data_IF_175327082041
#
_entry.id   IF_175327082041
#
_cell.length_a   1.000
_cell.length_b   1.000
_cell.length_c   1.000
_cell.angle_alpha   90.00
_cell.angle_beta   90.00
_cell.angle_gamma   90.00
#
_symmetry.space_group_name_H-M   'P 1'
#
loop_
_entity.id
_entity.type
_entity.pdbx_description
1 polymer ?
#
# COMPACT_ATOMS: atom_id res chain seq x y z
N UNK A 1 -16.10 -21.74 -16.96
CA UNK A 1 -17.03 -20.85 -17.31
C UNK A 1 -17.16 -19.69 -16.70
N UNK A 2 -15.68 -18.87 -16.20
CA UNK A 2 -15.79 -17.76 -15.79
C UNK A 2 -16.10 -16.58 -15.38
N UNK A 3 -16.61 -16.30 -16.95
CA UNK A 3 -17.65 -14.62 -17.16
C UNK A 3 -18.96 -15.33 -16.84
N UNK A 4 -19.59 -16.28 -16.81
CA UNK A 4 -21.20 -16.30 -15.86
C UNK A 4 -20.96 -15.60 -14.36
N UNK A 5 -19.99 -16.03 -13.79
CA UNK A 5 -19.67 -15.94 -12.36
C UNK A 5 -19.30 -14.20 -12.18
N UNK A 6 -18.55 -13.79 -12.94
CA UNK A 6 -17.99 -12.16 -12.77
C UNK A 6 -19.49 -11.47 -13.32
N UNK A 7 -20.28 -11.70 -14.00
CA UNK A 7 -20.88 -11.14 -14.20
C UNK A 7 -22.36 -10.79 -13.22
N UNK A 8 -22.05 -11.79 -12.57
CA UNK A 8 -23.53 -11.93 -11.21
C UNK A 8 -22.99 -11.05 -9.93
N UNK A 9 -21.49 -11.03 -9.99
CA UNK A 9 -20.51 -10.48 -8.74
C UNK A 9 -20.76 -8.83 -9.18
N UNK A 10 -20.48 -8.60 -10.48
CA UNK A 10 -20.91 -7.11 -10.57
C UNK A 10 -22.16 -6.68 -10.34
N UNK A 11 -22.95 -7.41 -10.76
CA UNK A 11 -24.56 -6.96 -10.67
C UNK A 11 -25.01 -6.73 -9.28
N UNK A 12 -24.24 -7.74 -8.42
CA UNK A 12 -24.60 -7.61 -6.58
C UNK A 12 -23.65 -6.50 -6.42
N UNK A 13 -22.50 -6.31 -6.49
CA UNK A 13 -22.33 -5.24 -6.30
C UNK A 13 -22.66 -3.87 -6.79
N UNK A 14 -23.18 -3.62 -8.15
CA UNK A 14 -23.83 -2.55 -8.00
C UNK A 14 -25.13 -2.69 -7.57
N UNK A 15 -25.56 -3.35 -7.43
CA UNK A 15 -27.20 -3.47 -6.62
C UNK A 15 -26.77 -2.59 -5.07
N UNK A 16 -25.58 -3.27 -4.18
CA UNK A 16 -25.20 -2.49 -3.00
C UNK A 16 -25.01 -1.62 -3.47
N UNK A 17 -24.71 -0.86 -4.42
CA UNK A 17 -24.05 0.71 -4.27
C UNK A 17 -25.41 1.00 -4.76
N UNK A 18 -26.23 0.74 -5.22
CA UNK A 18 -27.62 1.55 -5.80
C UNK A 18 -28.16 1.49 -4.21
N UNK A 19 -28.34 0.54 -3.36
CA UNK A 19 -29.25 0.49 -2.49
C UNK A 19 -28.49 1.63 -1.24
N UNK A 20 -27.11 1.32 -0.89
CA UNK A 20 -26.25 2.44 -0.06
C UNK A 20 -26.90 3.53 -0.65
N UNK A 21 -26.49 4.21 -2.16
CA UNK A 21 -26.52 5.67 -2.52
C UNK A 21 -28.19 6.44 -2.14
N UNK A 22 -29.38 5.00 -1.80
CA UNK A 22 -30.89 5.43 -1.68
C UNK A 22 -30.73 5.68 -0.56
N UNK A 23 -29.80 5.56 0.28
CA UNK A 23 -30.39 5.71 1.82
C UNK A 23 -29.30 6.54 2.19
N UNK A 24 -28.63 6.59 1.82
CA UNK A 24 -27.45 8.06 1.88
C UNK A 24 -28.27 9.12 1.19
N UNK A 25 -29.30 9.17 0.22
CA UNK A 25 -29.95 10.27 -0.32
C UNK A 25 -31.14 10.70 0.07
N UNK A 26 -31.18 9.61 1.15
CA UNK A 26 -33.02 9.59 1.83
C UNK A 26 -32.18 10.52 3.31
N UNK A 27 -31.06 10.10 3.60
CA UNK A 27 -30.53 10.43 5.00
C UNK A 27 -30.21 12.27 4.97
N UNK A 28 -29.55 12.75 3.48
CA UNK A 28 -28.46 13.89 3.39
C UNK A 28 -29.44 14.53 2.39
N UNK A 29 -30.40 15.43 2.71
CA UNK A 29 -31.01 16.13 1.15
C UNK A 29 -29.44 16.96 0.69
N UNK A 30 -28.71 17.45 1.59
CA UNK A 30 -27.67 18.31 0.48
C UNK A 30 -27.28 17.94 -0.93
N UNK A 31 -26.76 15.60 -0.57
CA UNK A 31 -26.20 14.97 -1.45
C UNK A 31 -27.25 14.67 -1.88
N UNK A 32 -28.28 14.67 -1.61
CA UNK A 32 -29.43 13.79 -2.78
C UNK A 32 -29.44 14.09 -3.77
N UNK A 33 -29.50 15.06 -4.34
CA UNK A 33 -29.31 15.35 -6.32
C UNK A 33 -28.10 14.76 -6.62
N UNK A 34 -26.87 14.80 -6.30
CA UNK A 34 -25.71 14.40 -6.35
C UNK A 34 -25.69 13.00 -6.65
N UNK A 35 -26.18 12.32 -5.27
CA UNK A 35 -26.90 10.22 -5.60
C UNK A 35 -27.24 10.55 -6.50
N UNK A 36 -28.48 11.00 -6.99
CA UNK A 36 -29.31 11.04 -7.51
C UNK A 36 -28.63 11.03 -9.42
N UNK A 37 -27.88 11.90 -9.28
CA UNK A 37 -27.78 12.04 -11.05
C UNK A 37 -26.04 11.44 -10.99
N UNK A 38 -25.45 11.01 -10.10
CA UNK A 38 -24.16 10.23 -10.03
C UNK A 38 -23.98 8.78 -10.10
N UNK A 39 -25.36 8.15 -9.13
CA UNK A 39 -25.86 6.62 -8.78
C UNK A 39 -27.21 6.24 -9.73
N UNK A 40 -28.14 6.92 -8.70
CA UNK A 40 -29.41 6.25 -8.82
C UNK A 40 -30.19 6.47 -10.37
N UNK A 41 -29.98 8.02 -11.15
CA UNK A 41 -30.33 7.38 -12.50
C UNK A 41 -29.56 5.98 -13.31
N UNK A 42 -28.14 5.82 -13.28
CA UNK A 42 -28.12 5.13 -13.82
C UNK A 42 -28.77 3.57 -14.21
N UNK A 43 -28.21 2.58 -15.26
CA UNK A 43 -28.84 1.16 -15.21
C UNK A 43 -27.62 0.36 -15.08
N UNK A 44 -26.34 1.26 -14.67
CA UNK A 44 -25.30 -0.16 -14.34
C UNK A 44 -23.58 0.71 -13.94
N UNK A 45 -22.68 -0.22 -13.70
CA UNK A 45 -21.69 0.68 -12.61
C UNK A 45 -20.73 1.18 -13.54
N UNK A 46 -20.53 0.72 -15.23
CA UNK A 46 -19.73 1.50 -15.80
C UNK A 46 -20.15 2.84 -16.47
N UNK A 47 -21.22 3.14 -16.35
CA UNK A 47 -21.78 4.48 -16.89
C UNK A 47 -22.08 5.31 -15.59
N UNK A 48 -21.73 4.92 -14.53
CA UNK A 48 -21.87 5.58 -13.36
C UNK A 48 -20.38 5.96 -12.72
N UNK A 49 -19.49 4.79 -13.16
CA UNK A 49 -18.10 5.26 -12.76
C UNK A 49 -17.67 6.24 -14.03
N UNK A 50 -18.12 6.21 -15.10
CA UNK A 50 -17.63 7.06 -16.12
C UNK A 50 -18.45 8.72 -16.20
N UNK A 51 -19.20 8.83 -15.53
CA UNK A 51 -20.37 10.21 -14.84
C UNK A 51 -19.35 10.92 -13.87
N UNK A 52 -19.14 9.93 -13.01
CA UNK A 52 -18.33 10.09 -12.09
C UNK A 52 -16.90 11.02 -12.19
N UNK A 53 -16.06 10.12 -12.68
CA UNK A 53 -14.61 10.81 -12.83
C UNK A 53 -14.73 11.62 -14.08
N UNK A 54 -15.54 11.20 -15.65
CA UNK A 54 -15.85 12.40 -16.03
C UNK A 54 -15.86 13.97 -15.74
N UNK A 55 -17.00 14.32 -14.61
CA UNK A 55 -16.74 15.46 -13.42
C UNK A 55 -15.95 15.26 -12.58
N UNK A 56 -14.92 14.45 -11.90
CA UNK A 56 -14.29 14.79 -11.40
C UNK A 56 -12.87 15.85 -11.95
N UNK A 57 -12.16 14.50 -13.11
CA UNK A 57 -10.98 15.02 -13.70
C UNK A 57 -11.28 16.21 -14.88
N UNK A 58 -12.68 16.83 -14.99
CA UNK A 58 -12.79 17.85 -16.60
C UNK A 58 -11.93 19.17 -15.51
N UNK A 59 -11.84 19.98 -17.00
CA UNK A 59 -11.10 21.00 -16.47
C UNK A 59 -11.54 22.04 -17.81
N UNK A 60 -10.59 23.62 -17.82
CA UNK A 60 -11.48 23.98 -18.79
C UNK A 60 -10.67 23.64 -20.47
N UNK A 61 -9.94 22.71 -20.34
CA UNK A 61 -9.41 21.80 -21.68
C UNK A 61 -10.30 20.73 -21.57
N UNK A 62 -10.37 20.25 -20.68
CA UNK A 62 -11.42 18.38 -20.65
C UNK A 62 -12.57 18.83 -20.39
N UNK A 63 -13.43 18.64 -21.05
CA UNK A 63 -14.80 18.43 -21.01
C UNK A 63 -15.68 17.32 -20.18
N UNK A 64 -16.29 17.69 -18.61
CA UNK A 64 -16.73 16.43 -18.61
C UNK A 64 -17.70 15.47 -19.38
N UNK A 65 -18.43 16.16 -20.31
CA UNK A 65 -19.22 15.03 -21.01
C UNK A 65 -18.56 14.54 -22.22
N UNK A 66 -16.81 15.26 -22.38
CA UNK A 66 -16.06 14.20 -23.52
C UNK A 66 -15.36 13.52 -22.66
N UNK A 67 -14.89 12.99 -21.61
CA UNK A 67 -14.53 12.56 -20.66
C UNK A 67 -15.37 11.43 -20.36
N UNK A 68 -16.59 11.71 -20.24
CA UNK A 68 -17.78 10.97 -20.08
C UNK A 68 -17.62 9.47 -21.01
N UNK A 69 -17.58 10.20 -22.02
CA UNK A 69 -17.84 9.37 -22.99
C UNK A 69 -16.61 8.39 -23.55
N UNK A 70 -15.23 9.14 -23.25
CA UNK A 70 -14.35 8.59 -23.27
C UNK A 70 -13.86 7.44 -22.24
N UNK A 71 -14.50 7.27 -20.90
CA UNK A 71 -14.51 6.50 -20.03
C UNK A 71 -15.54 5.62 -20.66
N UNK A 72 -16.63 5.93 -20.71
CA UNK A 72 -17.53 4.97 -20.67
C UNK A 72 -17.40 3.76 -22.36
N UNK A 73 -16.61 4.50 -23.35
CA UNK A 73 -16.04 3.50 -24.51
C UNK A 73 -14.89 2.78 -24.03
N UNK A 74 -14.11 3.33 -22.96
CA UNK A 74 -13.21 2.63 -22.36
C UNK A 74 -13.79 1.14 -21.44
N UNK A 75 -14.50 1.59 -20.44
CA UNK A 75 -15.03 0.36 -19.79
C UNK A 75 -16.17 -0.29 -20.44
N UNK A 76 -16.35 -0.50 -21.88
CA UNK A 76 -16.81 -1.24 -22.76
C UNK A 76 -15.88 -2.23 -22.84
N UNK A 77 -14.95 -2.31 -22.53
CA UNK A 77 -14.03 -3.87 -22.37
C UNK A 77 -14.14 -4.38 -20.75
N UNK A 78 -14.85 -5.62 -20.88
CA UNK A 78 -14.99 -6.44 -19.92
C UNK A 78 -13.81 -6.78 -18.99
N UNK A 79 -12.41 -6.37 -19.13
CA UNK A 79 -11.41 -7.05 -18.45
C UNK A 79 -11.11 -5.89 -17.59
N UNK A 80 -11.51 -4.21 -17.92
CA UNK A 80 -11.28 -3.29 -16.99
C UNK A 80 -12.34 -3.30 -16.18
N UNK A 81 -13.01 -3.46 -16.37
CA UNK A 81 -14.85 -3.83 -15.52
C UNK A 81 -14.83 -4.86 -14.68
N UNK A 82 -13.92 -5.80 -14.88
CA UNK A 82 -13.69 -6.84 -14.21
C UNK A 82 -12.59 -5.73 -12.93
N UNK A 83 -11.68 -5.37 -13.38
CA UNK A 83 -10.35 -4.97 -12.40
C UNK A 83 -11.47 -3.88 -11.50
N UNK A 84 -12.43 -3.17 -12.05
CA UNK A 84 -13.02 -1.98 -11.02
C UNK A 84 -14.00 -2.75 -9.92
N UNK A 85 -13.98 -4.13 -10.48
CA UNK A 85 -15.01 -4.72 -9.27
C UNK A 85 -14.37 -5.35 -8.41
N UNK A 86 -13.26 -6.06 -9.03
CA UNK A 86 -11.64 -6.53 -7.79
C UNK A 86 -11.20 -5.25 -7.35
N UNK A 87 -11.50 -4.02 -7.42
CA UNK A 87 -10.75 -3.45 -6.82
C UNK A 87 -11.80 -2.71 -5.64
N UNK A 88 -13.10 -2.62 -5.83
CA UNK A 88 -14.39 -1.93 -5.15
C UNK A 88 -14.13 -3.28 -4.05
N UNK A 89 -14.32 -4.82 -4.32
CA UNK A 89 -14.05 -5.39 -3.36
C UNK A 89 -12.77 -5.68 -2.43
N UNK A 90 -11.41 -5.79 -3.10
CA UNK A 90 -10.55 -5.11 -2.13
C UNK A 90 -10.53 -3.73 -1.37
N UNK A 91 -11.18 -3.31 -1.49
CA UNK A 91 -11.16 -2.11 -0.63
C UNK A 91 -12.06 -2.36 0.30
N UNK A 92 -12.92 -2.83 -0.05
CA UNK A 92 -14.19 -3.59 1.44
C UNK A 92 -13.91 -4.36 2.48
N UNK A 93 -12.97 -5.13 2.00
CA UNK A 93 -12.38 -6.41 2.37
C UNK A 93 -11.41 -6.03 3.28
N UNK A 94 -10.51 -4.89 2.73
CA UNK A 94 -9.13 -4.61 3.52
C UNK A 94 -8.93 -3.15 4.05
N UNK A 95 -9.88 -2.14 3.67
CA UNK A 95 -9.82 -1.08 5.01
C UNK A 95 -10.93 -1.16 5.56
N UNK A 96 -10.95 -1.83 6.49
CA UNK A 96 -11.91 -1.23 7.91
C UNK A 96 -12.67 -0.34 7.74
N UNK A 97 -12.13 1.26 7.70
CA UNK A 97 -12.87 2.81 7.28
C UNK A 97 -13.65 2.38 6.09
N UNK A 98 -13.80 1.38 5.07
CA UNK A 98 -14.36 1.00 4.06
C UNK A 98 -15.45 0.37 4.29
N UNK A 99 -16.93 0.58 4.64
CA UNK A 99 -17.64 0.56 4.93
C UNK A 99 -19.49 0.13 4.29
N UNK A 100 -18.80 0.50 2.91
CA UNK A 100 -19.73 0.60 2.11
C UNK A 100 -19.36 0.66 0.82
N UNK A 101 -19.65 0.09 -0.79
CA UNK A 101 -19.17 0.37 -2.03
C UNK A 101 -19.41 1.45 -3.00
N UNK A 102 -20.47 2.11 -2.05
CA UNK A 102 -21.06 3.70 -2.42
C UNK A 102 -19.75 4.38 -1.93
N UNK A 103 -19.59 4.24 -0.78
CA UNK A 103 -18.38 5.20 -0.41
C UNK A 103 -16.64 5.19 -1.06
N UNK A 104 -16.45 3.99 -1.64
CA UNK A 104 -15.34 3.57 -2.02
C UNK A 104 -15.68 4.27 -3.82
N UNK A 105 -16.55 4.05 -4.67
CA UNK A 105 -17.10 4.43 -5.51
C UNK A 105 -16.91 5.87 -5.45
N UNK A 106 -17.84 6.91 -4.48
CA UNK A 106 -18.04 8.50 -4.54
C UNK A 106 -16.39 8.99 -4.19
N UNK A 107 -15.72 8.54 -2.94
CA UNK A 107 -15.06 9.52 -2.39
C UNK A 107 -13.86 8.86 -2.42
N UNK A 108 -13.10 7.77 -2.69
CA UNK A 108 -11.87 6.91 -2.72
C UNK A 108 -11.12 7.31 -3.57
N UNK A 109 -10.05 8.17 -3.61
CA UNK A 109 -9.27 8.99 -4.34
C UNK A 109 -8.45 7.62 -4.93
N UNK A 110 -8.21 7.11 -4.12
CA UNK A 110 -7.38 5.78 -5.06
C UNK A 110 -7.50 4.84 -5.85
N UNK A 111 -9.10 4.61 -5.76
CA UNK A 111 -9.60 3.82 -6.06
C UNK A 111 -9.77 4.67 -7.60
N UNK A 112 -10.14 5.88 -7.93
CA UNK A 112 -10.83 6.52 -8.60
C UNK A 112 -9.74 6.72 -9.65
N UNK A 113 -8.44 7.55 -8.84
CA UNK A 113 -6.87 7.27 -9.59
C UNK A 113 -6.75 6.08 -10.70
N UNK A 114 -6.78 5.26 -9.51
CA UNK A 114 -6.60 3.73 -9.97
C UNK A 114 -7.64 2.91 -11.89
N UNK A 115 -8.54 3.28 -11.47
CA UNK A 115 -9.94 3.24 -12.68
C UNK A 115 -9.53 4.44 -14.03
N UNK A 116 -9.06 5.53 -13.69
CA UNK A 116 -8.70 6.35 -14.53
C UNK A 116 -7.28 6.06 -14.99
N UNK A 117 -6.42 5.54 -14.68
CA UNK A 117 -4.98 5.36 -14.76
C UNK A 117 -5.51 3.86 -15.81
N UNK A 118 -6.00 3.41 -15.53
CA UNK A 118 -6.31 2.37 -16.43
C UNK A 118 -6.89 2.37 -18.10
N UNK A 119 -7.41 3.79 -18.11
CA UNK A 119 -8.24 4.34 -19.05
C UNK A 119 -6.85 4.83 -19.60
N UNK A 120 -6.34 5.29 -18.58
CA UNK A 120 -4.95 6.02 -19.44
C UNK A 120 -3.66 5.26 -20.22
N UNK A 121 -3.97 4.19 -19.48
CA UNK A 121 -3.12 2.81 -20.39
C UNK A 121 -3.06 2.14 -21.19
N UNK A 122 -4.91 2.20 -21.37
CA UNK A 122 -5.63 2.25 -22.61
C UNK A 122 -5.28 2.98 -23.87
N UNK A 123 -5.64 4.18 -23.75
CA UNK A 123 -5.09 5.27 -24.48
C UNK A 123 -3.40 5.36 -25.12
N UNK A 124 -2.64 5.06 -24.11
CA UNK A 124 -1.73 5.12 -23.98
C UNK A 124 -1.19 3.85 -25.26
N UNK A 125 -1.68 2.38 -24.84
CA UNK A 125 -1.81 1.04 -26.04
C UNK A 125 -2.18 1.32 -26.96
N UNK A 126 -3.64 2.91 -27.50
CA UNK A 126 -3.57 2.88 -28.67
C UNK A 126 -2.78 3.65 -29.11
N UNK A 127 -1.74 4.33 -28.92
CA UNK A 127 -0.76 5.44 -29.47
C UNK A 127 -1.41 6.91 -29.48
N UNK A 128 -2.84 6.88 -28.69
CA UNK A 128 -3.04 8.43 -28.03
C UNK A 128 -2.41 8.76 -27.02
N UNK A 129 -0.52 8.94 -27.04
CA UNK A 129 0.07 8.80 -25.61
C UNK A 129 -0.38 10.93 -25.16
N UNK A 130 -0.27 11.63 -26.00
CA UNK A 130 -1.01 12.83 -25.66
C UNK A 130 -1.82 13.09 -24.58
N UNK A 131 -3.21 12.65 -25.42
CA UNK A 131 -4.21 12.32 -24.32
C UNK A 131 -4.33 11.36 -23.16
N UNK A 132 -3.22 10.51 -23.09
CA UNK A 132 -3.08 9.44 -22.01
C UNK A 132 -2.21 10.31 -20.89
N UNK A 133 -1.46 11.70 -21.33
CA UNK A 133 -0.34 12.11 -20.40
C UNK A 133 -1.06 13.20 -19.81
N UNK A 134 -2.17 13.97 -20.83
CA UNK A 134 -3.12 14.93 -20.06
C UNK A 134 -4.09 13.97 -19.17
N UNK A 135 -4.66 12.92 -19.16
CA UNK A 135 -5.10 12.11 -18.27
C UNK A 135 -4.46 11.88 -17.23
N UNK A 136 -3.04 11.76 -17.12
CA UNK A 136 -2.19 11.53 -15.84
C UNK A 136 -2.21 13.17 -15.35
N UNK A 137 -2.17 13.84 -15.75
CA UNK A 137 -2.09 15.06 -15.49
C UNK A 137 -2.98 15.41 -14.54
N UNK A 138 -4.23 15.32 -15.18
CA UNK A 138 -5.39 15.75 -14.37
C UNK A 138 -5.56 14.32 -13.00
N UNK A 139 -5.58 13.41 -13.16
CA UNK A 139 -5.45 12.82 -12.42
C UNK A 139 -4.45 12.96 -11.07
N UNK A 140 -3.31 13.07 -11.46
CA UNK A 140 -2.72 14.36 -10.13
C UNK A 140 -2.85 15.35 -9.44
N UNK A 141 -3.32 16.17 -10.35
CA UNK A 141 -3.62 17.36 -9.26
C UNK A 141 -5.15 17.43 -9.13
N UNK A 142 -5.99 16.31 -9.27
CA UNK A 142 -7.69 16.06 -8.47
C UNK A 142 -7.28 15.05 -7.76
N UNK A 143 -6.45 13.77 -7.73
CA UNK A 143 -6.24 12.66 -6.84
C UNK A 143 -4.82 12.64 -5.64
N UNK A 144 -3.95 13.65 -6.15
CA UNK A 144 -2.85 13.72 -5.65
C UNK A 144 -1.90 12.36 -6.15
N UNK A 145 -2.08 11.14 -6.96
CA UNK A 145 -1.38 10.53 -7.35
C UNK A 145 -0.96 10.50 -8.76
N UNK A 146 0.27 10.26 -8.81
CA UNK A 146 0.98 10.19 -10.36
C UNK A 146 1.34 9.17 -10.74
N UNK A 147 0.51 8.38 -11.37
CA UNK A 147 1.06 7.36 -12.14
C UNK A 147 1.26 7.16 -13.79
N UNK A 148 2.34 6.63 -13.84
CA UNK A 148 2.62 6.91 -15.11
C UNK A 148 1.85 5.54 -16.47
N UNK A 149 1.30 6.52 -17.61
CA UNK A 149 0.28 6.20 -18.49
C UNK A 149 0.93 4.22 -18.82
N UNK A 150 2.28 4.29 -19.16
CA UNK A 150 3.15 3.01 -19.86
C UNK A 150 3.02 1.94 -18.36
N UNK A 151 3.11 2.32 -17.02
CA UNK A 151 3.03 1.82 -16.06
C UNK A 151 1.84 0.31 -15.89
N UNK A 152 2.06 -0.81 -15.52
CA UNK A 152 1.31 -2.22 -15.65
C UNK A 152 1.03 -2.06 -14.32
N UNK A 153 -0.60 -2.40 -14.12
CA UNK A 153 -1.45 -2.65 -13.19
C UNK A 153 -1.88 -3.71 -13.03
N UNK A 154 -2.02 -4.70 -12.30
CA UNK A 154 -3.27 -5.90 -11.94
C UNK A 154 -4.50 -5.43 -11.48
N UNK A 155 -5.01 -6.24 -11.40
CA UNK A 155 -6.03 -5.79 -10.04
C UNK A 155 -6.54 -6.53 -8.98
N UNK A 156 -7.75 -5.46 -7.83
CA UNK A 156 -7.94 -6.29 -6.82
C UNK A 156 -6.78 -4.94 -5.71
N UNK A 157 -6.12 -3.88 -6.49
CA UNK A 157 -5.30 -3.00 -5.62
C UNK A 157 -6.13 -2.39 -4.84
N UNK A 158 -5.52 -1.98 -3.19
CA UNK A 158 -6.26 -0.95 -2.32
C UNK A 158 -4.91 0.22 -2.91
N UNK A 159 -5.05 1.30 -3.05
CA UNK A 159 -4.94 2.69 -2.24
C UNK A 159 -5.32 3.22 -1.31
N UNK A 160 -5.00 2.98 -0.19
CA UNK A 160 -4.75 3.63 1.24
C UNK A 160 -4.45 4.84 1.41
N UNK A 161 -5.35 6.00 1.59
CA UNK A 161 -4.60 7.39 1.92
C UNK A 161 -3.86 7.69 0.46
N UNK A 162 -3.94 7.26 -0.97
CA UNK A 162 -3.15 7.48 -1.66
C UNK A 162 -2.48 8.51 -1.99
N UNK A 163 -3.03 9.78 -1.46
CA UNK A 163 -1.59 11.61 -1.57
C UNK A 163 -0.16 11.11 -2.06
N UNK A 164 -0.04 11.53 -2.62
CA UNK A 164 1.53 11.57 -3.15
C UNK A 164 2.25 9.87 -3.44
N UNK A 165 1.48 9.41 -3.76
CA UNK A 165 1.33 8.12 -4.45
C UNK A 165 1.98 8.18 -6.16
N UNK A 166 3.47 8.27 -6.60
CA UNK A 166 4.13 7.82 -6.98
C UNK A 166 4.74 6.75 -8.22
N UNK A 167 4.59 6.41 -9.38
CA UNK A 167 4.30 5.15 -9.84
C UNK A 167 5.13 5.53 -11.53
N UNK A 168 6.35 4.87 -11.28
CA UNK A 168 7.01 4.98 -12.84
C UNK A 168 6.73 4.29 -13.88
N UNK A 169 7.20 4.88 -15.04
CA UNK A 169 6.94 4.59 -16.64
C UNK A 169 7.09 3.07 -16.90
N UNK A 170 8.10 1.83 -15.63
CA UNK A 170 8.68 1.04 -16.11
C UNK A 170 7.79 0.28 -15.02
N UNK A 171 7.05 0.90 -14.21
CA UNK A 171 6.70 -0.01 -13.05
C UNK A 171 5.53 -1.48 -13.25
N UNK A 172 5.50 -2.61 -12.68
CA UNK A 172 4.74 -3.29 -12.87
C UNK A 172 4.33 -3.52 -11.52
N UNK A 173 3.01 -3.57 -11.36
CA UNK A 173 2.18 -3.87 -9.71
C UNK A 173 1.12 -4.85 -10.56
N UNK A 174 1.56 -6.43 -9.43
CA UNK A 174 0.74 -7.10 -9.25
C UNK A 174 -0.66 -7.14 -8.60
N UNK A 175 -1.54 -8.48 -8.66
CA UNK A 175 -2.69 -8.62 -8.02
C UNK A 175 -2.87 -8.55 -6.50
N UNK A 176 -3.55 -8.13 -6.30
CA UNK A 176 -4.23 -8.09 -4.67
C UNK A 176 -3.08 -7.34 -3.80
N UNK A 177 -2.33 -6.24 -4.28
CA UNK A 177 -1.59 -5.28 -3.63
C UNK A 177 -1.83 -4.34 -3.28
N UNK A 178 -1.17 -3.80 -1.88
CA UNK A 178 -1.95 -2.74 -1.22
C UNK A 178 -1.03 -1.50 -0.92
N UNK A 179 -1.17 -0.56 -1.23
CA UNK A 179 -0.21 0.79 -0.95
C UNK A 179 -0.83 1.57 -0.56
N UNK A 180 -0.34 2.21 0.44
CA UNK A 180 -0.60 3.25 1.18
C UNK A 180 0.01 4.64 0.98
N UNK A 181 -0.40 5.85 1.85
CA UNK A 181 0.34 7.21 0.85
C UNK A 181 1.57 7.34 0.94
N UNK A 182 2.12 8.34 0.14
CA UNK A 182 3.58 8.74 -0.18
C UNK A 182 4.75 7.53 -0.88
N UNK A 183 4.10 6.52 -1.27
CA UNK A 183 4.81 5.39 -1.54
C UNK A 183 4.98 6.19 -2.61
N UNK A 184 6.79 5.73 -3.11
CA UNK A 184 7.44 5.91 -4.50
C UNK A 184 8.13 4.54 -5.05
N UNK A 185 7.23 4.70 -6.38
CA UNK A 185 7.90 3.33 -7.25
C UNK A 185 8.48 4.00 -7.86
N UNK A 186 9.80 4.19 -8.23
CA UNK A 186 10.56 5.35 -8.74
C UNK A 186 11.83 4.55 -9.36
N UNK A 187 12.63 5.57 -9.93
CA UNK A 187 13.54 5.22 -11.25
C UNK A 187 15.42 5.75 -9.80
N UNK A 188 16.42 5.14 -10.41
CA UNK A 188 17.47 5.66 -9.44
C UNK A 188 18.38 6.35 -10.16
N UNK A 189 17.52 6.88 -11.46
CA UNK A 189 18.30 7.76 -12.33
C UNK A 189 18.24 8.37 -13.79
N UNK A 190 19.12 8.68 -14.70
CA UNK A 190 18.55 9.69 -15.81
C UNK A 190 18.39 8.44 -16.91
N UNK A 191 18.96 7.67 -16.98
CA UNK A 191 19.44 6.68 -18.02
C UNK A 191 17.87 5.54 -18.62
N UNK A 192 17.54 5.96 -19.67
CA UNK A 192 16.34 5.29 -19.80
C UNK A 192 16.21 3.72 -19.61
N UNK A 193 15.16 3.04 -20.30
CA UNK A 193 14.79 1.57 -19.99
C UNK A 193 14.24 1.19 -18.89
N UNK A 194 14.49 0.18 -18.25
CA UNK A 194 13.60 -0.59 -17.36
C UNK A 194 14.43 -0.24 -15.90
N UNK A 195 13.71 0.64 -15.59
CA UNK A 195 14.46 1.14 -14.48
C UNK A 195 13.48 1.27 -13.19
N UNK A 196 12.50 0.90 -12.99
CA UNK A 196 11.12 0.95 -11.75
C UNK A 196 11.04 -0.17 -11.11
N UNK A 197 10.33 -0.35 -10.01
CA UNK A 197 10.21 -1.94 -9.05
C UNK A 197 9.44 -2.69 -10.30
N UNK A 198 9.31 -3.85 -9.71
CA UNK A 198 8.62 -5.16 -10.26
C UNK A 198 7.51 -5.65 -8.99
N UNK A 199 6.45 -5.29 -8.82
CA UNK A 199 5.80 -5.86 -7.48
C UNK A 199 4.92 -6.48 -7.65
N UNK A 200 5.25 -8.12 -7.10
CA UNK A 200 4.44 -9.10 -7.33
C UNK A 200 2.70 -9.16 -6.70
N UNK A 201 2.16 -10.42 -7.10
CA UNK A 201 0.74 -10.26 -6.01
C UNK A 201 1.20 -10.44 -5.01
N UNK A 202 -0.14 -9.95 -3.74
CA UNK A 202 -0.31 -9.77 -2.43
C UNK A 202 0.80 -9.13 -1.72
N UNK A 203 1.33 -8.37 -2.55
CA UNK A 203 2.49 -7.43 -1.73
C UNK A 203 1.49 -6.45 -0.63
N UNK A 204 2.19 -6.03 0.07
CA UNK A 204 1.90 -4.67 1.22
C UNK A 204 3.08 -3.76 1.20
N UNK A 205 3.03 -2.47 0.96
CA UNK A 205 3.95 -1.63 1.03
C UNK A 205 3.39 -0.41 1.56
N UNK A 206 3.53 -0.37 2.96
CA UNK A 206 3.78 0.84 4.24
C UNK A 206 4.21 2.23 3.68
N UNK A 207 3.19 3.12 4.19
CA UNK A 207 2.81 4.47 4.47
C UNK A 207 4.66 5.55 3.88
N UNK A 208 4.56 5.92 3.23
CA UNK A 208 6.60 6.43 2.15
C UNK A 208 7.05 5.64 2.00
N UNK A 209 6.94 4.36 1.73
CA UNK A 209 7.81 3.74 1.79
C UNK A 209 8.40 4.27 0.15
N UNK A 210 10.09 4.01 -0.19
CA UNK A 210 10.49 4.51 -1.25
C UNK A 210 11.03 3.36 -1.82
N UNK A 211 10.66 2.60 -2.81
CA UNK A 211 11.42 1.69 -3.68
C UNK A 211 11.93 2.33 -4.85
N UNK A 212 13.35 2.56 -5.29
CA UNK A 212 14.08 2.65 -6.43
C UNK A 212 14.87 1.85 -7.24
N UNK A 213 14.55 2.04 -8.53
CA UNK A 213 15.64 1.08 -9.36
C UNK A 213 14.30 -0.28 -9.96
N UNK A 214 15.46 -0.59 -11.01
CA UNK A 214 14.55 -2.11 -11.32
C UNK A 214 14.76 -3.26 -10.35
N UNK A 215 14.16 -3.05 -8.80
CA UNK A 215 14.48 -4.07 -7.79
C UNK A 215 12.81 -5.05 -7.82
N UNK A 216 12.95 -6.34 -7.50
CA UNK A 216 12.14 -7.36 -7.29
C UNK A 216 11.50 -7.14 -6.13
N UNK A 217 10.13 -7.06 -5.63
CA UNK A 217 9.61 -7.08 -4.46
C UNK A 217 8.62 -8.65 -4.49
N UNK A 218 8.62 -9.42 -4.01
CA UNK A 218 8.44 -11.11 -4.33
C UNK A 218 6.93 -11.34 -3.62
N UNK A 219 6.24 -12.40 -4.04
CA UNK A 219 4.65 -12.56 -3.54
C UNK A 219 4.80 -12.47 -2.22
N UNK A 220 3.88 -12.01 -2.38
CA UNK A 220 3.05 -11.66 -0.55
C UNK A 220 4.22 -11.09 0.57
N UNK A 221 5.56 -10.46 0.04
CA UNK A 221 6.35 -9.31 0.88
C UNK A 221 6.06 -8.42 1.81
N UNK A 222 6.37 -8.30 2.48
CA UNK A 222 5.64 -6.62 2.66
C UNK A 222 7.35 -5.56 2.87
N UNK A 223 6.78 -4.90 2.88
CA UNK A 223 7.18 -3.26 2.99
C UNK A 223 7.01 -2.39 4.36
N UNK A 224 8.17 -2.56 5.26
CA UNK A 224 7.68 -1.05 6.59
C UNK A 224 7.33 0.04 5.75
N UNK A 225 6.68 0.63 6.30
CA UNK A 225 6.37 2.17 6.52
C UNK A 225 8.20 3.02 7.04
N UNK A 226 7.91 4.05 6.13
CA UNK A 226 9.36 5.08 5.63
C UNK A 226 10.51 3.72 5.38
N UNK A 227 10.37 2.79 4.57
CA UNK A 227 11.53 1.75 4.04
C UNK A 227 11.85 2.45 3.06
N UNK A 228 13.57 2.80 2.75
CA UNK A 228 14.01 2.93 1.25
C UNK A 228 14.71 1.40 0.93
N UNK A 229 13.75 1.20 -0.14
CA UNK A 229 14.36 -0.33 -0.88
C UNK A 229 15.30 0.03 -2.24
N UNK A 230 16.55 -0.39 -2.40
CA UNK A 230 16.99 -0.29 -2.87
C UNK A 230 17.26 -1.83 -3.39
N UNK A 231 17.29 -2.66 -3.21
CA UNK A 231 17.74 -4.46 -3.20
C UNK A 231 15.86 -4.99 -3.49
N UNK A 232 16.36 -6.51 -4.03
CA UNK A 232 15.47 -7.05 -4.19
C UNK A 232 14.86 -8.06 -2.76
N UNK A 233 13.52 -7.89 -3.08
CA UNK A 233 12.69 -8.71 -1.36
C UNK A 233 12.50 -9.99 -1.62
N UNK A 234 12.50 -10.90 -1.36
CA UNK A 234 12.22 -12.24 -1.35
C UNK A 234 10.69 -12.44 -1.46
N UNK A 235 9.78 -13.15 -1.87
CA UNK A 235 8.50 -13.76 -1.46
C UNK A 235 8.49 -14.07 0.24
N UNK A 236 7.03 -13.51 0.83
CA UNK A 236 6.42 -13.65 1.61
C UNK A 236 7.66 -13.03 2.92
N UNK A 237 8.76 -12.89 2.66
CA UNK A 237 9.41 -11.76 3.95
C UNK A 237 9.12 -10.37 4.01
N UNK A 238 9.41 -9.59 5.04
CA UNK A 238 9.20 -8.44 5.53
C UNK A 238 10.97 -7.56 4.73
N UNK A 239 10.94 -6.47 4.37
CA UNK A 239 11.93 -5.32 4.50
C UNK A 239 11.38 -4.30 4.98
N UNK A 240 12.55 -3.54 6.26
CA UNK A 240 12.26 -2.37 6.77
C UNK A 240 13.62 -1.54 6.80
N UNK A 241 13.27 -0.56 6.79
CA UNK A 241 14.79 0.55 6.76
C UNK A 241 14.86 1.11 5.94
N UNK A 242 16.12 2.06 6.35
CA UNK A 242 16.81 3.17 5.68
C UNK A 242 18.26 2.95 5.76
N UNK A 243 19.27 2.32 5.01
CA UNK A 243 18.27 1.30 3.46
C UNK A 243 17.60 0.43 4.23
N UNK A 244 17.12 -0.26 3.13
CA UNK A 244 15.85 -1.55 3.94
C UNK A 244 16.60 -2.88 3.67
N UNK A 245 16.72 -3.41 4.49
CA UNK A 245 17.05 -4.95 5.30
C UNK A 245 15.89 -5.47 5.60
N UNK A 246 15.83 -7.27 5.19
CA UNK A 246 15.17 -8.10 5.51
C UNK A 246 15.16 -8.46 7.17
N UNK A 247 14.03 -8.65 7.82
CA UNK A 247 14.25 -8.89 9.23
C UNK A 247 13.62 -10.32 9.08
N UNK A 248 15.21 -10.84 10.44
CA UNK A 248 15.39 -12.05 10.41
C UNK A 248 16.52 -12.40 9.61
N UNK A 249 17.08 -11.41 8.99
CA UNK A 249 18.37 -11.53 8.12
C UNK A 249 18.31 -12.00 7.15
N UNK A 250 19.71 -11.84 6.36
CA UNK A 250 19.86 -12.60 4.70
C UNK A 250 19.46 -14.02 4.89
N UNK A 251 20.25 -14.62 5.57
CA UNK A 251 20.40 -16.15 6.03
C UNK A 251 19.00 -16.99 5.90
N UNK A 252 17.82 -16.09 6.94
CA UNK A 252 16.97 -16.86 7.93
C UNK A 252 15.65 -15.75 7.69
N UNK A 253 15.40 -15.37 6.50
CA UNK A 253 14.39 -14.22 6.47
C UNK A 253 13.18 -14.88 7.57
N UNK A 254 12.83 -14.18 8.15
CA UNK A 254 11.36 -14.50 8.68
C UNK A 254 9.92 -14.31 7.66
N UNK A 255 9.54 -15.56 7.74
CA UNK A 255 8.23 -15.71 6.39
C UNK A 255 6.69 -15.80 7.05
N UNK A 256 6.15 -14.84 6.30
CA UNK A 256 4.46 -14.85 6.44
C UNK A 256 3.88 -16.44 6.08
N UNK A 257 2.77 -16.77 6.89
CA UNK A 257 2.35 -18.13 6.62
C UNK A 257 0.46 -16.99 5.38
N UNK A 258 0.28 -16.14 5.72
CA UNK A 258 -0.63 -14.97 5.50
C UNK A 258 -0.28 -14.17 4.17
N UNK A 259 -1.02 -13.79 3.78
CA UNK A 259 -0.51 -12.45 2.33
C UNK A 259 -0.60 -11.12 2.87
N UNK A 260 -0.31 -10.60 3.37
CA UNK A 260 0.29 -9.32 3.59
C UNK A 260 -0.34 -8.40 3.31
N UNK A 261 -0.43 -8.20 1.69
CA UNK A 261 -1.25 -7.33 0.96
C UNK A 261 -3.47 -7.66 1.48
N UNK A 262 -3.44 -8.58 1.84
CA UNK A 262 -5.04 -8.45 2.31
C UNK A 262 -5.18 -8.40 3.61
N UNK A 263 -4.08 -8.90 4.65
CA UNK A 263 -4.30 -8.79 5.85
C UNK A 263 -4.17 -7.21 6.39
N UNK A 264 -3.48 -6.44 5.98
CA UNK A 264 -3.02 -5.33 6.08
C UNK A 264 -2.14 -4.96 7.56
N UNK A 265 -1.65 -6.08 7.99
CA UNK A 265 -0.80 -6.03 9.43
C UNK A 265 0.18 -4.89 8.91
N UNK A 266 0.42 -4.04 9.80
CA UNK A 266 1.54 -3.13 9.62
C UNK A 266 2.52 -3.40 10.67
N UNK A 267 2.35 -3.89 12.00
CA UNK A 267 2.99 -4.40 12.89
C UNK A 267 3.73 -5.73 13.40
N UNK A 268 3.26 -6.48 12.80
CA UNK A 268 3.92 -8.00 13.30
C UNK A 268 5.16 -8.08 13.18
N UNK A 269 6.23 -7.60 12.05
CA UNK A 269 7.68 -7.09 12.22
C UNK A 269 8.12 -6.39 13.64
N UNK A 270 7.69 -5.76 13.92
CA UNK A 270 8.57 -5.18 14.98
C UNK A 270 8.47 -6.15 17.07
N UNK A 271 7.95 -6.91 16.67
CA UNK A 271 8.40 -7.78 17.56
C UNK A 271 9.62 -8.39 17.70
N UNK A 272 9.88 -9.02 16.19
CA UNK A 272 10.79 -9.54 15.33
C UNK A 272 12.55 -8.47 15.48
N UNK A 273 12.23 -6.72 15.38
CA UNK A 273 12.94 -5.94 15.49
C UNK A 273 13.42 -6.21 16.72
N UNK A 274 12.34 -5.97 17.53
CA UNK A 274 12.70 -5.51 19.39
C UNK A 274 13.75 -7.20 20.15
N UNK A 275 13.54 -7.72 19.16
CA UNK A 275 14.70 -9.01 19.94
C UNK A 275 15.93 -9.22 19.33
N UNK A 276 16.38 -8.30 18.44
CA UNK A 276 17.44 -8.26 17.62
C UNK A 276 17.84 -7.15 18.63
N UNK A 277 17.33 -5.76 18.54
CA UNK A 277 17.61 -4.65 19.27
C UNK A 277 18.04 -4.50 20.55
N UNK A 278 17.41 -5.76 21.34
CA UNK A 278 17.92 -5.57 22.88
C UNK A 278 19.42 -6.37 23.15
N UNK A 279 19.34 -8.03 22.09
CA UNK A 279 20.05 -8.54 21.90
C UNK A 279 21.67 -7.65 21.81
N UNK A 280 21.38 -6.98 20.64
CA UNK A 280 23.16 -5.63 20.31
C UNK A 280 22.97 -4.86 21.16
N UNK A 281 22.14 -4.11 22.18
CA UNK A 281 22.51 -3.00 23.09
C UNK A 281 23.37 -3.97 24.11
N UNK A 282 23.01 -5.10 24.43
CA UNK A 282 23.64 -6.16 25.72
C UNK A 282 25.01 -6.30 25.11
N UNK A 283 24.91 -6.52 24.11
CA UNK A 283 26.69 -6.73 23.46
C UNK A 283 27.69 -5.71 23.53
N UNK A 284 26.98 -4.92 22.80
CA UNK A 284 27.57 -3.26 22.80
C UNK A 284 28.19 -2.90 24.26
N UNK A 285 27.05 -2.94 25.18
CA UNK A 285 27.78 -2.94 26.36
C UNK A 285 28.24 -3.19 27.30
N UNK A 286 28.30 -4.56 26.91
CA UNK A 286 28.90 -5.58 27.45
C UNK A 286 30.54 -5.59 26.55
N UNK A 287 30.92 -4.51 25.56
CA UNK A 287 32.28 -4.65 24.75
C UNK A 287 32.57 -2.99 25.48
N UNK A 288 31.71 -2.00 25.30
CA UNK A 288 32.15 -0.86 25.72
C UNK A 288 32.21 -0.53 27.20
N UNK A 289 31.70 -1.30 28.08
CA UNK A 289 32.04 -0.86 29.14
C UNK A 289 33.92 -1.77 30.12
N UNK A 290 34.09 -2.01 28.92
CA UNK A 290 35.92 -2.29 29.15
C UNK A 290 36.32 -3.73 30.53
N UNK A 291 34.80 -4.62 30.68
CA UNK A 291 34.86 -5.34 31.65
C UNK A 291 36.51 -6.56 30.47
N UNK A 292 37.25 -6.05 31.07
CA UNK A 292 38.81 -6.74 31.00
C UNK A 292 38.86 -7.57 31.58
N UNK A 293 38.88 -8.91 31.71
CA UNK A 293 39.18 -10.09 32.57
C UNK A 293 38.86 -10.05 34.05
N UNK A 294 37.63 -10.10 34.50
CA UNK A 294 37.40 -11.11 35.31
C UNK A 294 35.94 -11.36 35.91
N UNK A 295 36.21 -12.57 35.80
CA UNK A 295 34.76 -13.29 35.88
C UNK A 295 33.11 -12.83 35.73
N UNK A 296 32.55 -12.74 34.69
CA UNK A 296 31.79 -12.87 34.26
C UNK A 296 31.13 -13.61 35.45
N UNK A 297 30.20 -13.75 36.31
CA UNK A 297 29.84 -14.66 37.58
C UNK A 297 28.58 -15.64 36.54
N UNK A 298 28.73 -16.89 36.37
CA UNK A 298 27.77 -17.92 36.15
C UNK A 298 26.66 -17.87 36.62
N UNK A 299 25.96 -17.26 38.01
CA UNK A 299 24.78 -16.66 38.21
C UNK A 299 23.69 -16.41 37.19
N UNK A 300 24.24 -15.02 36.55
CA UNK A 300 23.49 -14.01 36.09
C UNK A 300 22.82 -15.04 34.41
N UNK A 301 23.84 -15.49 33.97
CA UNK A 301 23.12 -16.51 33.05
C UNK A 301 22.13 -17.38 33.04
N UNK A 302 22.91 -18.37 34.52
CA UNK A 302 21.95 -19.28 34.70
C UNK A 302 20.66 -18.68 35.41
N UNK A 303 20.40 -17.78 36.05
CA UNK A 303 19.31 -17.01 36.59
C UNK A 303 18.04 -16.55 35.56
N UNK A 304 18.79 -16.72 34.56
CA UNK A 304 18.42 -16.13 32.94
C UNK A 304 17.59 -17.45 32.53
N UNK A 305 18.02 -18.45 32.80
CA UNK A 305 18.18 -19.69 31.67
C UNK A 305 16.89 -20.25 32.76
N UNK A 306 17.01 -20.62 33.63
CA UNK A 306 15.67 -21.15 34.80
C UNK A 306 14.77 -20.31 35.22
N UNK A 307 14.68 -19.02 34.73
CA UNK A 307 13.57 -18.61 34.99
C UNK A 307 12.70 -18.92 33.26
N UNK A 308 13.28 -19.15 32.66
CA UNK A 308 12.93 -19.31 30.75
C UNK A 308 12.24 -20.70 31.31
N UNK A 309 12.83 -21.40 31.83
CA UNK A 309 12.03 -23.02 31.78
C UNK A 309 11.59 -22.94 32.73
N UNK A 310 10.96 -22.06 33.40
CA UNK A 310 9.81 -22.10 34.44
C UNK A 310 8.47 -21.84 33.90
N UNK A 311 8.51 -20.81 33.47
CA UNK A 311 7.22 -19.74 32.45
C UNK A 311 6.85 -20.07 31.18
N UNK A 312 7.17 -20.49 29.91
CA UNK A 312 7.01 -20.29 28.49
C UNK A 312 6.50 -19.06 28.03
N UNK A 313 5.33 -18.90 29.15
CA UNK A 313 3.78 -18.08 28.68
C UNK A 313 3.86 -17.01 28.67
N UNK A 314 4.49 -15.86 29.75
CA UNK A 314 4.61 -14.39 29.74
C UNK A 314 5.92 -14.11 29.49
N UNK A 315 6.12 -12.81 28.70
CA UNK A 315 7.42 -11.98 29.04
C UNK A 315 6.81 -11.12 30.26
N UNK A 316 8.66 -11.61 31.21
CA UNK A 316 8.18 -10.75 32.04
C UNK A 316 8.56 -9.30 31.52
N UNK A 317 7.65 -8.51 31.69
CA UNK A 317 8.08 -7.26 31.70
C UNK A 317 9.01 -6.57 32.96
N UNK A 318 9.72 -6.29 33.21
CA UNK A 318 10.72 -5.45 33.97
C UNK A 318 11.28 -4.08 33.58
N UNK A 319 10.11 -3.15 33.53
CA UNK A 319 9.68 -1.73 33.58
C UNK A 319 8.97 -1.19 34.62
N UNK A 320 9.93 -1.84 35.86
CA UNK A 320 10.05 -0.68 36.99
C UNK A 320 11.40 -0.67 37.34
N UNK A 321 12.17 0.24 37.29
CA UNK A 321 13.32 1.06 37.69
C UNK A 321 13.98 1.86 36.97
N UNK A 322 13.05 2.14 36.22
CA UNK A 322 13.52 3.81 35.46
C UNK A 322 12.65 5.10 35.97
N UNK A 323 12.77 4.95 37.13
CA UNK A 323 12.37 6.31 38.03
C UNK A 323 12.91 7.64 37.51
N UNK A 324 12.02 8.26 36.97
CA UNK A 324 12.57 10.10 36.88
C UNK A 324 14.03 10.48 36.93
N UNK A 325 14.65 10.71 35.73
CA UNK A 325 15.42 11.63 35.38
C UNK A 325 16.34 11.37 34.14
N UNK A 326 16.10 11.77 32.74
CA UNK A 326 17.08 11.78 31.79
C UNK A 326 16.07 11.41 30.80
N UNK A 327 15.22 12.73 30.28
CA UNK A 327 14.81 12.87 29.15
C UNK A 327 16.01 13.18 27.94
N UNK A 328 17.25 12.89 27.89
CA UNK A 328 18.28 13.74 27.44
C UNK A 328 18.32 12.36 26.58
N UNK A 329 18.33 11.22 26.58
CA UNK A 329 18.89 10.02 26.09
C UNK A 329 18.65 9.57 24.49
N UNK A 330 17.14 9.73 24.78
CA UNK A 330 16.53 9.29 23.08
C UNK A 330 17.27 10.15 21.95
N UNK A 331 17.89 11.03 22.11
CA UNK A 331 18.59 11.29 20.83
C UNK A 331 20.06 10.47 20.68
N UNK A 332 20.81 10.20 21.61
CA UNK A 332 22.16 9.69 21.94
C UNK A 332 21.85 8.19 21.52
N UNK A 333 20.73 7.27 21.86
CA UNK A 333 20.20 5.92 20.81
C UNK A 333 20.13 5.55 19.42
N UNK A 334 19.90 7.30 18.98
CA UNK A 334 19.96 7.22 17.45
C UNK A 334 21.23 7.96 17.32
N UNK A 335 22.43 8.13 17.96
CA UNK A 335 23.67 8.52 17.51
C UNK A 335 24.47 7.43 17.54
N UNK A 336 24.10 6.71 18.44
CA UNK A 336 24.93 5.42 18.36
C UNK A 336 25.00 4.92 17.06
N UNK A 337 23.69 4.55 16.58
CA UNK A 337 23.62 3.70 15.21
C UNK A 337 23.95 4.44 13.92
N UNK A 338 24.25 6.09 14.21
CA UNK A 338 24.52 6.62 13.23
C UNK A 338 26.72 7.15 13.45
N UNK A 339 27.46 6.22 13.94
CA UNK A 339 28.70 6.21 13.64
C UNK A 339 29.05 4.78 13.11
N UNK A 340 28.69 3.74 12.91
CA UNK A 340 29.40 3.15 12.75
C UNK A 340 29.15 3.24 11.22
N UNK A 341 29.61 3.95 10.13
CA UNK A 341 30.36 4.02 8.96
C UNK A 341 31.20 5.00 8.89
#
# INVERSE_FOLDING_TARGET
MPAAEDGEEEAWVWAQIKAEARRDAESEPALASYLYSTILSHSSLERSLSFHLGNKLCSSTLLSTLLYDLFLNAFSDHSLLSAVVADLLAARERDPACVSFSHCLLNYKGFLACQAHRVSHKLWSQSRRPLALALQSRIADVFAVDIHPAAKIGKGILFDHATGVVVGETAVIGNSVSILHHVTLGGTGKVGGDRHPKIADGVLIGAGATILGNVKIGEGAKIGAGSVVLIDVPPRTTAVGNPARLVGGKERPSKHEDVPGESMDHTSFISECYFLGVIGCFVIWGVLSGLGGRGLDHGLYKAFRNKQELQPSRPVLLVEEIQHHDLALFPVVLQCLSQEQ
#
